data_IF_232271454515
#
_entry.id   IF_232271454515
#
_cell.length_a   1.000
_cell.length_b   1.000
_cell.length_c   1.000
_cell.angle_alpha   90.00
_cell.angle_beta   90.00
_cell.angle_gamma   90.00
#
_symmetry.space_group_name_H-M   'P 1'
#
loop_
_entity.id
_entity.type
_entity.pdbx_description
1 polymer ?
#
# COMPACT_ATOMS: atom_id res chain seq x y z
N UNK A 1 -6.08 10.79 -49.78
CA UNK A 1 -7.28 10.76 -49.11
C UNK A 1 -6.88 9.33 -48.11
N UNK A 2 -6.18 9.78 -46.94
CA UNK A 2 -6.15 8.39 -46.05
C UNK A 2 -7.44 8.23 -45.13
N UNK A 3 -8.00 7.19 -45.39
CA UNK A 3 -8.98 7.31 -43.93
C UNK A 3 -8.38 7.07 -42.97
N UNK A 4 -8.34 7.68 -42.40
CA UNK A 4 -8.16 7.49 -40.78
C UNK A 4 -9.19 6.64 -39.70
N UNK A 5 -7.95 5.28 -40.13
CA UNK A 5 -8.93 4.03 -39.51
C UNK A 5 -8.58 3.94 -38.20
N UNK A 6 -9.68 4.35 -37.62
CA UNK A 6 -9.69 4.65 -35.97
C UNK A 6 -9.41 3.26 -35.45
N UNK A 7 -7.87 2.99 -34.88
CA UNK A 7 -8.07 1.66 -34.72
C UNK A 7 -8.20 1.62 -32.68
N UNK A 8 -9.09 0.46 -32.70
CA UNK A 8 -9.41 0.42 -31.41
C UNK A 8 -8.71 -0.86 -30.58
N UNK A 9 -8.43 -0.16 -29.23
CA UNK A 9 -7.59 -1.23 -28.37
C UNK A 9 -8.24 -2.09 -28.15
N UNK A 10 -8.89 -2.47 -27.95
CA UNK A 10 -10.00 -4.09 -28.14
C UNK A 10 -9.41 -5.13 -29.45
N UNK A 11 -9.19 -4.54 -30.48
CA UNK A 11 -9.26 -5.11 -32.23
C UNK A 11 -7.62 -5.48 -32.01
N UNK A 12 -6.68 -4.58 -30.81
CA UNK A 12 -5.30 -5.07 -31.06
C UNK A 12 -4.78 -6.44 -30.35
N UNK A 13 -5.46 -6.18 -28.69
CA UNK A 13 -5.21 -7.50 -27.95
C UNK A 13 -5.99 -8.52 -28.61
N UNK A 14 -7.25 -8.03 -28.93
CA UNK A 14 -8.06 -9.48 -29.92
C UNK A 14 -7.17 -10.29 -30.85
N UNK A 15 -6.35 -9.66 -31.87
CA UNK A 15 -5.56 -10.31 -32.61
C UNK A 15 -4.49 -10.69 -32.27
N UNK A 16 -3.36 -9.81 -31.05
CA UNK A 16 -2.22 -10.50 -30.34
C UNK A 16 -2.89 -12.00 -29.36
N UNK A 17 -4.15 -11.74 -29.12
CA UNK A 17 -4.77 -13.53 -28.17
C UNK A 17 -4.89 -14.69 -29.58
N UNK A 18 -4.99 -14.11 -30.52
CA UNK A 18 -5.44 -14.86 -31.98
C UNK A 18 -3.86 -15.50 -32.13
N UNK A 19 -2.79 -14.63 -32.04
CA UNK A 19 -1.50 -14.63 -32.53
C UNK A 19 -0.40 -15.86 -31.84
N UNK A 20 -1.35 -15.53 -30.24
CA UNK A 20 -0.76 -16.63 -29.05
C UNK A 20 -1.32 -17.76 -29.58
N UNK A 21 -2.93 -17.96 -29.98
CA UNK A 21 -3.44 -19.24 -30.32
C UNK A 21 -2.43 -20.41 -31.69
N UNK A 22 -2.65 -18.73 -32.48
CA UNK A 22 -1.78 -19.49 -33.26
C UNK A 22 0.00 -19.93 -33.48
N UNK A 23 0.18 -19.55 -32.59
CA UNK A 23 1.98 -19.40 -32.07
C UNK A 23 2.80 -18.60 -33.42
N UNK A 24 2.06 -17.70 -33.72
CA UNK A 24 2.72 -17.32 -35.09
C UNK A 24 1.96 -15.81 -35.18
N UNK A 25 2.97 -15.06 -34.84
CA UNK A 25 2.48 -13.37 -35.47
C UNK A 25 1.72 -13.41 -36.40
N UNK A 26 0.85 -12.39 -36.86
CA UNK A 26 0.15 -11.72 -38.09
C UNK A 26 1.84 -10.96 -38.81
N UNK A 27 1.58 -11.86 -39.83
CA UNK A 27 2.51 -11.16 -40.65
C UNK A 27 2.32 -9.97 -41.58
N UNK A 28 1.00 -9.29 -41.48
CA UNK A 28 0.32 -8.25 -41.88
C UNK A 28 1.50 -6.96 -41.95
N UNK A 29 1.57 -6.12 -42.48
CA UNK A 29 2.04 -4.49 -42.83
C UNK A 29 1.41 -4.18 -42.41
N UNK A 30 -0.09 -4.51 -41.87
CA UNK A 30 -1.21 -4.18 -40.90
C UNK A 30 -0.53 -3.58 -39.50
N UNK A 31 0.38 -5.37 -38.92
CA UNK A 31 0.64 -5.26 -37.35
C UNK A 31 1.47 -3.93 -37.12
N UNK A 32 2.87 -4.01 -38.23
CA UNK A 32 4.38 -3.51 -37.95
C UNK A 32 2.97 -1.75 -37.51
N UNK A 33 2.50 -1.36 -38.61
CA UNK A 33 1.45 0.15 -38.15
C UNK A 33 0.48 0.50 -37.18
N UNK A 34 0.11 -1.06 -36.65
CA UNK A 34 -0.56 -1.22 -35.20
C UNK A 34 0.01 -0.96 -33.99
N UNK A 35 1.40 -1.45 -34.05
CA UNK A 35 2.99 -1.02 -32.88
C UNK A 35 2.85 -0.38 -32.96
N UNK A 36 2.81 0.71 -34.00
CA UNK A 36 3.84 2.60 -33.92
C UNK A 36 2.40 2.85 -33.31
N UNK A 37 1.03 3.10 -33.81
CA UNK A 37 0.42 3.68 -33.47
C UNK A 37 0.10 2.98 -32.07
N UNK A 38 0.19 1.95 -31.81
CA UNK A 38 -0.59 1.04 -30.29
C UNK A 38 0.62 1.97 -29.13
N UNK A 39 1.88 2.55 -29.75
CA UNK A 39 2.34 2.56 -28.72
C UNK A 39 2.61 3.84 -28.39
N UNK A 40 2.19 4.86 -28.80
CA UNK A 40 1.80 5.97 -28.87
C UNK A 40 0.47 6.39 -27.78
N UNK A 41 -0.41 5.46 -27.81
CA UNK A 41 -1.49 5.52 -26.88
C UNK A 41 -0.87 4.81 -25.66
N UNK A 42 -0.27 3.95 -25.69
CA UNK A 42 -0.02 3.06 -24.52
C UNK A 42 0.95 3.93 -23.30
N UNK A 43 1.79 5.05 -24.78
CA UNK A 43 2.61 6.10 -23.48
C UNK A 43 2.01 6.83 -23.09
N UNK A 44 0.92 7.09 -23.24
CA UNK A 44 0.25 8.03 -22.27
C UNK A 44 -1.39 7.71 -21.07
N UNK A 45 -1.10 6.20 -21.70
CA UNK A 45 -2.53 6.09 -20.66
C UNK A 45 -2.15 4.42 -19.62
N UNK A 46 -0.87 3.58 -20.63
CA UNK A 46 -0.32 2.78 -19.81
C UNK A 46 -0.96 1.18 -20.16
N UNK A 47 -1.05 0.27 -20.03
CA UNK A 47 -1.26 -1.47 -19.60
C UNK A 47 -2.82 -1.36 -18.73
N UNK A 48 -3.49 -1.96 -18.97
CA UNK A 48 -4.29 -2.89 -17.66
C UNK A 48 -3.35 -4.37 -17.48
N UNK A 49 -3.88 -5.12 -15.98
CA UNK A 49 -3.09 -5.87 -15.88
C UNK A 49 -3.54 -7.27 -17.07
N UNK A 50 -4.95 -7.56 -17.58
CA UNK A 50 -4.98 -8.21 -18.21
C UNK A 50 -3.98 -8.12 -19.19
N UNK A 51 -3.66 -7.06 -19.76
CA UNK A 51 -3.49 -6.42 -21.37
C UNK A 51 -1.74 -6.97 -20.91
N UNK A 52 -1.30 -7.06 -19.82
CA UNK A 52 0.18 -7.13 -19.70
C UNK A 52 0.20 -8.37 -19.63
N UNK A 53 -0.58 -9.51 -19.08
CA UNK A 53 -0.33 -10.63 -19.00
C UNK A 53 -0.68 -11.40 -20.71
N UNK A 54 -1.48 -10.98 -21.25
CA UNK A 54 -1.86 -10.75 -22.67
C UNK A 54 -0.60 -10.85 -23.39
N UNK A 55 0.58 -9.67 -23.35
CA UNK A 55 1.76 -9.66 -23.93
C UNK A 55 3.05 -10.07 -23.53
N UNK A 56 3.06 -10.80 -22.10
CA UNK A 56 3.80 -11.70 -21.42
C UNK A 56 3.55 -13.12 -22.13
N UNK A 57 2.48 -13.47 -21.96
CA UNK A 57 2.13 -14.47 -22.90
C UNK A 57 2.64 -14.58 -24.30
N UNK A 58 2.15 -13.53 -25.35
CA UNK A 58 2.94 -13.38 -26.45
C UNK A 58 4.70 -13.69 -26.47
N UNK A 59 5.29 -13.30 -25.41
CA UNK A 59 6.82 -13.33 -25.66
C UNK A 59 7.35 -14.70 -25.28
N UNK A 60 6.44 -15.89 -24.27
CA UNK A 60 6.64 -16.72 -24.21
C UNK A 60 6.30 -17.93 -25.35
N UNK A 61 5.45 -17.43 -25.92
CA UNK A 61 4.41 -17.99 -27.04
C UNK A 61 4.52 -18.26 -28.35
N UNK A 62 5.03 -17.14 -29.13
CA UNK A 62 5.37 -16.50 -30.01
C UNK A 62 6.93 -16.22 -30.39
N UNK A 63 7.52 -16.88 -31.34
CA UNK A 63 8.74 -15.85 -31.54
C UNK A 63 9.00 -15.03 -32.40
N UNK A 64 9.15 -13.98 -31.29
CA UNK A 64 9.25 -12.46 -31.71
C UNK A 64 10.70 -12.24 -32.29
N UNK A 65 11.13 -11.65 -34.12
CA UNK A 65 12.41 -10.94 -33.95
C UNK A 65 12.90 -10.04 -33.13
N UNK A 66 13.87 -9.66 -33.28
CA UNK A 66 14.37 -9.21 -32.25
C UNK A 66 14.12 -7.00 -32.59
N UNK A 67 13.76 -6.95 -33.53
CA UNK A 67 12.85 -5.31 -33.59
C UNK A 67 11.52 -5.47 -33.07
N UNK A 68 11.12 -6.76 -33.50
CA UNK A 68 9.21 -6.58 -33.27
C UNK A 68 9.03 -7.20 -31.48
N UNK A 69 10.33 -7.80 -31.19
CA UNK A 69 10.68 -8.13 -29.75
C UNK A 69 10.35 -6.61 -28.98
N UNK A 70 11.57 -5.98 -29.26
CA UNK A 70 11.88 -4.57 -28.74
C UNK A 70 10.35 -3.63 -28.71
N UNK A 71 10.24 -3.70 -29.78
CA UNK A 71 8.84 -2.87 -29.87
C UNK A 71 7.45 -2.95 -29.03
N UNK A 72 7.33 -4.47 -28.77
CA UNK A 72 6.34 -5.14 -28.12
C UNK A 72 6.89 -4.64 -26.53
N UNK A 73 8.56 -4.71 -26.23
CA UNK A 73 8.49 -4.53 -25.36
C UNK A 73 8.33 -2.75 -24.85
N UNK A 74 8.44 -2.04 -25.76
CA UNK A 74 8.41 -0.70 -25.20
C UNK A 74 7.14 -0.42 -25.17
N UNK A 75 5.99 -1.21 -25.37
CA UNK A 75 4.65 -0.58 -25.20
C UNK A 75 3.95 -1.70 -23.25
N UNK A 76 5.42 -2.31 -23.00
CA UNK A 76 4.67 -2.83 -21.39
C UNK A 76 4.79 -1.84 -20.40
N UNK A 77 4.03 -0.84 -20.53
CA UNK A 77 3.76 0.18 -19.60
C UNK A 77 2.86 0.28 -18.82
N UNK A 78 2.81 -0.14 -17.25
CA UNK A 78 1.62 0.02 -16.75
C UNK A 78 0.62 0.89 -17.08
N UNK A 79 -0.60 0.74 -16.92
CA UNK A 79 -1.62 1.95 -16.72
C UNK A 79 -1.00 2.48 -14.72
N UNK A 80 -1.34 1.23 -13.54
CA UNK A 80 -1.37 1.59 -12.77
C UNK A 80 0.17 1.46 -12.07
N UNK A 81 0.39 2.39 -10.71
CA UNK A 81 1.90 2.09 -10.33
C UNK A 81 2.45 0.62 -10.72
N UNK A 82 1.51 -0.39 -9.90
CA UNK A 82 2.39 -1.67 -9.95
C UNK A 82 2.33 -2.08 -10.91
N UNK A 83 3.16 -2.84 -11.48
CA UNK A 83 3.26 -4.07 -11.98
C UNK A 83 3.04 -5.42 -11.61
N UNK A 84 2.12 -6.09 -12.41
CA UNK A 84 1.62 -7.59 -11.46
C UNK A 84 2.57 -8.15 -11.43
N UNK A 85 2.37 -8.83 -10.41
CA UNK A 85 3.60 -9.75 -9.71
C UNK A 85 4.39 -11.37 -10.70
N UNK A 86 3.13 -11.71 -11.38
CA UNK A 86 3.13 -12.82 -12.11
C UNK A 86 3.89 -12.32 -13.77
N UNK A 87 3.91 -10.80 -13.82
CA UNK A 87 4.24 -10.78 -15.15
C UNK A 87 5.57 -10.04 -14.84
N UNK A 88 5.95 -9.90 -13.49
CA UNK A 88 7.53 -9.86 -13.46
C UNK A 88 8.42 -11.04 -13.64
N UNK A 89 7.30 -12.55 -12.81
CA UNK A 89 8.11 -13.94 -12.76
C UNK A 89 8.30 -14.70 -14.67
N UNK A 90 7.14 -14.33 -14.96
CA UNK A 90 7.07 -14.88 -16.17
C UNK A 90 8.14 -14.25 -17.14
N UNK A 91 8.78 -12.91 -17.51
CA UNK A 91 9.70 -12.29 -17.87
C UNK A 91 11.16 -12.92 -17.05
N UNK A 92 11.24 -12.78 -16.12
CA UNK A 92 12.64 -13.87 -15.22
C UNK A 92 12.89 -14.72 -15.61
N UNK A 93 11.35 -16.11 -15.86
CA UNK A 93 11.41 -16.87 -15.87
C UNK A 93 11.81 -16.82 -17.57
N UNK A 94 11.35 -16.43 -18.87
CA UNK A 94 11.68 -15.94 -19.94
C UNK A 94 13.21 -15.59 -19.94
N UNK A 95 13.70 -14.72 -19.42
CA UNK A 95 14.97 -14.49 -19.16
C UNK A 95 15.93 -16.08 -18.91
N UNK A 96 15.75 -16.84 -18.21
CA UNK A 96 16.42 -17.92 -17.79
C UNK A 96 15.77 -19.23 -18.77
N UNK A 97 14.81 -19.25 -19.81
CA UNK A 97 15.27 -20.05 -20.22
C UNK A 97 16.11 -19.60 -21.89
N UNK A 98 15.84 -18.33 -21.95
CA UNK A 98 16.73 -18.13 -23.70
C UNK A 98 17.55 -17.64 -23.53
N UNK A 99 18.51 -17.42 -22.49
CA UNK A 99 19.82 -16.30 -22.70
C UNK A 99 20.92 -16.99 -22.97
N UNK A 100 20.87 -18.46 -22.88
CA UNK A 100 21.94 -19.88 -23.29
C UNK A 100 21.30 -19.79 -24.99
N UNK A 101 20.78 -19.88 -25.80
CA UNK A 101 20.09 -20.63 -26.79
C UNK A 101 21.13 -20.16 -27.62
N UNK A 102 20.90 -18.77 -28.27
CA UNK A 102 21.67 -17.73 -29.78
C UNK A 102 21.75 -16.70 -28.92
N UNK A 103 22.54 -15.92 -29.92
CA UNK A 103 22.75 -14.21 -30.36
C UNK A 103 21.87 -13.28 -30.18
N UNK A 104 20.79 -13.67 -30.53
CA UNK A 104 19.56 -12.98 -30.75
C UNK A 104 18.67 -13.02 -29.40
N UNK A 105 18.59 -14.51 -29.12
CA UNK A 105 17.80 -14.71 -27.46
C UNK A 105 18.54 -14.21 -26.65
N UNK A 106 19.84 -13.93 -26.64
CA UNK A 106 20.95 -13.30 -25.49
C UNK A 106 20.53 -11.74 -25.33
N UNK A 107 20.19 -11.28 -26.56
CA UNK A 107 19.79 -9.66 -26.79
C UNK A 107 18.58 -9.60 -26.19
N UNK A 108 17.61 -10.17 -26.44
CA UNK A 108 16.27 -10.26 -26.02
C UNK A 108 16.39 -10.49 -24.12
N UNK A 109 17.09 -10.98 -23.74
CA UNK A 109 17.09 -11.68 -22.15
C UNK A 109 17.60 -10.27 -21.83
N UNK A 110 18.79 -9.66 -22.52
CA UNK A 110 19.39 -8.30 -22.29
C UNK A 110 18.09 -7.16 -21.89
N UNK A 111 17.20 -7.15 -22.96
CA UNK A 111 16.50 -6.16 -23.38
C UNK A 111 15.48 -6.46 -21.88
N UNK A 112 14.85 -7.53 -21.42
CA UNK A 112 14.01 -7.71 -20.71
C UNK A 112 14.88 -7.35 -19.02
N UNK A 113 16.23 -7.87 -19.08
CA UNK A 113 16.65 -6.96 -17.53
C UNK A 113 17.17 -5.88 -17.68
N UNK A 114 16.90 -5.16 -19.17
CA UNK A 114 17.10 -3.59 -18.56
C UNK A 114 15.33 -3.01 -18.43
N UNK A 115 14.18 -3.99 -18.44
CA UNK A 115 12.67 -3.54 -18.12
C UNK A 115 13.21 -3.51 -17.05
N UNK A 116 13.25 -4.77 -16.42
CA UNK A 116 13.33 -5.01 -14.64
C UNK A 116 13.82 -4.48 -14.28
N UNK A 117 15.04 -4.10 -14.39
CA UNK A 117 16.49 -2.70 -13.94
C UNK A 117 15.09 -1.26 -13.41
N UNK A 118 14.62 -0.93 -14.70
CA UNK A 118 13.73 -0.01 -14.90
C UNK A 118 12.30 -0.09 -13.69
N UNK A 119 11.83 -0.83 -13.79
CA UNK A 119 10.97 -1.75 -12.87
C UNK A 119 11.16 -1.53 -11.32
N UNK A 120 12.49 -1.89 -11.14
CA UNK A 120 13.01 -1.96 -9.77
C UNK A 120 14.06 -0.78 -9.33
N UNK A 121 14.48 -0.11 -10.26
CA UNK A 121 14.61 1.61 -9.94
C UNK A 121 13.66 2.62 -9.76
N UNK A 122 12.24 2.29 -10.65
CA UNK A 122 11.08 3.11 -10.41
C UNK A 122 10.28 2.82 -9.08
N UNK A 123 10.80 1.31 -8.10
CA UNK A 123 9.68 0.83 -7.62
C UNK A 123 8.13 0.72 -8.30
N UNK A 124 8.10 -0.11 -9.23
CA UNK A 124 7.16 -0.05 -9.95
C UNK A 124 6.52 -1.90 -9.78
N UNK A 125 6.78 -2.37 -8.69
CA UNK A 125 6.57 -3.54 -8.62
C UNK A 125 7.01 -3.77 -6.90
N UNK A 126 6.24 -5.40 -6.54
CA UNK A 126 6.87 -5.28 -5.51
C UNK A 126 8.37 -6.29 -5.57
N UNK A 127 9.78 -5.07 -4.35
CA UNK A 127 10.88 -6.15 -5.06
C UNK A 127 11.29 -7.33 -4.78
N UNK A 128 10.38 -7.80 -3.75
CA UNK A 128 10.44 -9.14 -2.98
C UNK A 128 10.38 -10.09 -3.58
N UNK A 129 9.86 -9.64 -4.68
CA UNK A 129 9.29 -11.10 -5.98
C UNK A 129 11.03 -11.53 -6.63
N UNK A 130 11.43 -10.13 -7.19
CA UNK A 130 12.24 -10.29 -7.87
C UNK A 130 13.63 -10.83 -6.63
N UNK A 131 13.80 -10.47 -5.77
CA UNK A 131 14.53 -11.23 -4.66
C UNK A 131 14.66 -11.83 -4.62
N UNK A 132 13.23 -12.83 -5.12
CA UNK A 132 13.56 -14.54 -4.78
C UNK A 132 14.58 -14.99 -5.48
N UNK A 133 14.73 -14.25 -6.67
CA UNK A 133 15.88 -14.59 -7.64
C UNK A 133 17.21 -13.97 -7.85
N UNK A 134 17.28 -13.27 -6.57
CA UNK A 134 18.43 -12.70 -6.48
C UNK A 134 19.75 -13.58 -6.82
N UNK A 135 20.33 -14.69 -6.09
CA UNK A 135 21.44 -15.61 -6.84
C UNK A 135 21.43 -16.20 -7.75
N UNK A 136 20.25 -16.46 -8.80
CA UNK A 136 20.36 -16.63 -9.83
C UNK A 136 20.12 -15.32 -10.95
N UNK A 137 20.07 -14.58 -10.27
CA UNK A 137 20.76 -13.33 -11.43
C UNK A 137 21.77 -12.83 -11.26
N UNK A 138 22.20 -13.09 -10.14
CA UNK A 138 24.02 -12.79 -9.83
C UNK A 138 24.62 -13.40 -10.70
N UNK A 139 24.29 -14.96 -10.52
CA UNK A 139 25.24 -15.72 -11.79
C UNK A 139 24.65 -15.42 -12.90
N UNK A 140 24.03 -14.83 -13.39
CA UNK A 140 23.59 -13.74 -14.88
C UNK A 140 24.88 -12.82 -15.18
N UNK A 141 25.38 -12.14 -14.36
CA UNK A 141 26.74 -11.34 -14.41
C UNK A 141 28.09 -12.32 -15.13
N UNK A 142 28.00 -13.45 -15.08
CA UNK A 142 29.08 -14.09 -15.65
C UNK A 142 28.98 -14.02 -17.33
N UNK A 143 27.61 -13.62 -17.55
CA UNK A 143 27.07 -13.37 -19.27
C UNK A 143 27.27 -12.20 -19.47
N UNK A 144 28.65 -12.06 -20.38
CA UNK A 144 29.28 -10.53 -20.30
C UNK A 144 28.26 -9.20 -20.82
N UNK A 145 27.29 -9.65 -21.93
CA UNK A 145 26.03 -8.64 -22.24
C UNK A 145 25.03 -8.61 -21.41
N UNK A 146 24.80 -9.36 -20.53
CA UNK A 146 24.04 -9.14 -19.19
C UNK A 146 24.61 -8.40 -18.19
N UNK A 147 25.50 -8.41 -18.15
CA UNK A 147 26.19 -7.51 -17.07
C UNK A 147 26.04 -6.32 -16.85
N UNK A 148 25.47 -5.26 -17.22
CA UNK A 148 25.24 -4.54 -16.87
C UNK A 148 23.66 -4.15 -16.56
N UNK A 149 22.78 -4.59 -17.10
CA UNK A 149 21.38 -4.85 -16.62
C UNK A 149 21.62 -5.54 -15.39
N UNK A 150 22.23 -6.82 -15.19
CA UNK A 150 22.00 -7.73 -13.84
C UNK A 150 22.86 -6.85 -12.47
N UNK A 151 23.98 -6.43 -12.66
CA UNK A 151 24.44 -5.14 -11.93
C UNK A 151 24.22 -4.30 -11.49
N UNK A 152 22.81 -3.63 -12.33
CA UNK A 152 22.08 -2.46 -12.06
C UNK A 152 20.95 -3.18 -11.16
N UNK A 153 20.38 -4.06 -11.10
CA UNK A 153 19.14 -4.96 -10.80
C UNK A 153 19.99 -5.35 -9.28
N UNK A 154 21.13 -5.67 -9.20
CA UNK A 154 21.77 -6.77 -7.85
C UNK A 154 22.38 -4.99 -7.05
N UNK A 155 22.66 -3.73 -7.60
CA UNK A 155 22.71 -2.90 -6.80
C UNK A 155 21.59 -2.49 -6.18
N UNK A 156 20.08 -2.19 -6.80
CA UNK A 156 19.06 -2.11 -6.39
C UNK A 156 18.64 -3.08 -5.06
N UNK A 157 18.33 -4.10 -5.18
CA UNK A 157 18.41 -5.33 -4.34
C UNK A 157 18.91 -5.27 -3.44
N UNK A 158 20.51 -5.47 -3.40
CA UNK A 158 21.39 -6.04 -2.51
C UNK A 158 21.26 -5.14 -1.08
N UNK A 159 21.15 -6.00 0.40
CA UNK A 159 20.87 -5.33 1.54
C UNK A 159 22.48 -6.00 2.06
N UNK A 160 22.88 -5.25 3.34
CA UNK A 160 23.91 -5.20 3.85
C UNK A 160 24.27 -6.88 3.98
N UNK A 161 23.27 -7.47 4.82
CA UNK A 161 23.07 -8.85 4.92
C UNK A 161 23.96 -9.69 3.59
N UNK A 162 23.44 -9.51 2.38
CA UNK A 162 23.66 -10.29 1.06
C UNK A 162 24.74 -10.43 0.53
N UNK A 163 25.76 -9.35 0.71
CA UNK A 163 27.19 -8.91 0.70
C UNK A 163 27.99 -10.63 1.12
N UNK A 164 28.23 -11.61 0.34
CA UNK A 164 29.25 -12.60 0.47
C UNK A 164 30.40 -12.86 -0.14
N UNK A 165 31.41 -13.02 0.65
CA UNK A 165 32.82 -12.68 -0.18
C UNK A 165 32.90 -13.42 -1.54
N UNK A 166 32.36 -14.75 -1.60
CA UNK A 166 32.02 -15.31 -3.55
C UNK A 166 31.86 -14.15 -4.28
N UNK A 167 31.05 -13.66 -3.80
CA UNK A 167 30.45 -12.20 -4.40
C UNK A 167 31.10 -11.54 -5.26
N UNK A 168 32.08 -10.94 -4.06
CA UNK A 168 33.44 -10.12 -4.60
C UNK A 168 34.39 -10.59 -5.32
N UNK A 169 34.39 -12.39 -4.83
CA UNK A 169 35.63 -12.81 -5.45
C UNK A 169 34.88 -13.00 -7.36
N UNK A 170 34.06 -13.10 -7.17
CA UNK A 170 32.82 -13.32 -8.51
C UNK A 170 33.19 -12.22 -9.36
N UNK A 171 33.38 -11.07 -8.74
CA UNK A 171 33.45 -9.55 -9.91
C UNK A 171 34.72 -9.71 -9.85
N UNK A 172 35.85 -9.47 -9.34
CA UNK A 172 36.83 -9.79 -9.79
C UNK A 172 37.44 -10.57 -10.49
N UNK A 173 36.75 -11.43 -10.54
CA UNK A 173 36.77 -12.71 -11.64
C UNK A 173 36.52 -12.36 -12.85
N UNK A 174 35.66 -11.55 -13.30
CA UNK A 174 35.05 -11.25 -14.28
C UNK A 174 35.63 -10.06 -14.46
N UNK A 175 35.48 -8.68 -13.96
CA UNK A 175 36.74 -8.03 -14.29
C UNK A 175 38.35 -7.84 -14.65
N UNK A 176 38.85 -9.38 -14.01
CA UNK A 176 40.01 -9.67 -14.46
C UNK A 176 40.14 -9.99 -16.40
N UNK A 177 39.05 -11.31 -16.11
CA UNK A 177 38.46 -11.88 -17.12
C UNK A 177 38.20 -10.91 -18.67
N UNK A 178 37.08 -9.90 -18.38
CA UNK A 178 36.78 -8.83 -19.13
C UNK A 178 37.18 -7.78 -18.63
N UNK A 179 38.14 -7.58 -19.93
CA UNK A 179 39.05 -6.38 -19.60
C UNK A 179 38.10 -5.00 -19.88
N UNK A 180 37.70 -4.14 -18.72
CA UNK A 180 37.48 -3.13 -18.45
C UNK A 180 35.69 -3.16 -18.51
N UNK A 181 35.05 -3.62 -17.90
CA UNK A 181 33.42 -3.40 -17.57
C UNK A 181 33.39 -2.48 -16.64
N UNK A 182 32.88 -1.35 -17.11
CA UNK A 182 32.58 -0.41 -16.38
C UNK A 182 31.50 -0.86 -14.88
N UNK A 183 30.64 -1.57 -15.23
CA UNK A 183 29.34 -2.25 -14.73
C UNK A 183 29.63 -2.92 -13.67
N UNK A 184 30.41 -4.06 -13.91
CA UNK A 184 31.17 -4.44 -12.75
C UNK A 184 31.96 -4.16 -11.62
N UNK A 185 32.95 -3.25 -11.89
CA UNK A 185 33.87 -2.21 -11.26
C UNK A 185 32.63 -1.54 -10.35
N UNK A 186 31.79 -0.89 -10.95
CA UNK A 186 30.60 0.11 -10.13
C UNK A 186 30.03 -0.95 -8.76
N UNK A 187 29.46 -2.07 -9.29
CA UNK A 187 29.25 -3.09 -8.47
C UNK A 187 30.15 -3.75 -7.32
N UNK A 188 31.39 -3.70 -7.77
CA UNK A 188 32.10 -4.47 -6.88
C UNK A 188 32.73 -3.06 -5.84
N UNK A 189 32.69 -1.90 -6.43
CA UNK A 189 33.39 -0.87 -5.20
C UNK A 189 31.73 -0.72 -4.18
N UNK A 190 30.81 -0.84 -4.89
CA UNK A 190 29.39 -0.78 -3.98
C UNK A 190 29.40 -1.74 -2.91
N UNK A 191 29.87 -2.94 -3.45
CA UNK A 191 29.65 -4.48 -2.52
C UNK A 191 31.02 -4.22 -1.14
N UNK A 192 32.23 -3.79 -1.77
CA UNK A 192 33.18 -3.49 -0.78
C UNK A 192 33.18 -2.49 -0.03
N UNK A 193 31.99 -1.44 -0.40
CA UNK A 193 31.77 -0.17 0.90
C UNK A 193 30.19 -0.49 1.62
N UNK A 194 30.48 -1.03 3.27
CA UNK A 194 29.12 -1.54 3.34
C UNK A 194 28.22 -0.32 3.63
N UNK A 195 29.04 1.29 3.91
CA UNK A 195 28.22 2.39 4.10
C UNK A 195 27.45 2.66 2.69
N UNK A 196 27.52 2.65 0.82
CA UNK A 196 27.18 2.98 0.52
C UNK A 196 26.20 2.56 0.33
N UNK A 197 25.65 0.60 0.95
CA UNK A 197 24.96 0.07 0.92
C UNK A 197 23.62 0.64 1.80
N UNK A 198 23.77 1.31 2.72
CA UNK A 198 22.92 2.38 3.22
C UNK A 198 22.27 3.96 3.15
N UNK A 199 22.78 4.19 1.83
CA UNK A 199 23.09 5.77 1.32
C UNK A 199 21.52 5.65 0.15
N UNK A 200 21.11 6.45 -0.78
CA UNK A 200 20.18 6.72 -1.43
C UNK A 200 20.77 5.86 -2.62
N UNK A 201 20.22 5.24 -3.38
CA UNK A 201 20.83 4.48 -4.56
C UNK A 201 20.43 5.48 -5.49
N UNK A 202 21.57 5.77 -6.08
CA UNK A 202 21.99 6.47 -7.31
C UNK A 202 21.07 6.31 -8.86
N UNK A 203 20.13 6.53 -9.24
CA UNK A 203 19.49 6.30 -10.54
C UNK A 203 20.36 6.56 -11.77
N UNK A 204 19.79 5.52 -12.63
CA UNK A 204 20.60 5.39 -14.11
C UNK A 204 22.04 5.49 -14.06
N UNK A 205 22.31 4.99 -12.99
CA UNK A 205 24.28 4.36 -12.68
C UNK A 205 24.40 3.16 -13.75
N UNK A 206 23.46 2.37 -14.28
CA UNK A 206 23.78 1.25 -14.97
C UNK A 206 23.58 1.79 -16.57
N UNK A 207 22.73 2.80 -16.84
CA UNK A 207 22.16 3.24 -17.73
C UNK A 207 22.46 2.60 -19.26
N UNK A 208 22.33 2.27 -20.30
CA UNK A 208 23.03 1.86 -21.36
C UNK A 208 22.54 2.96 -22.43
N UNK A 209 23.42 3.51 -23.52
CA UNK A 209 23.50 4.57 -23.88
C UNK A 209 22.85 4.27 -25.77
N UNK A 210 22.02 3.41 -25.82
CA UNK A 210 20.99 2.99 -26.49
C UNK A 210 19.74 3.61 -26.81
N UNK A 211 19.89 4.12 -28.04
CA UNK A 211 18.30 4.66 -28.03
C UNK A 211 17.42 3.57 -27.67
N UNK A 212 17.25 2.67 -27.53
CA UNK A 212 16.07 1.66 -26.86
C UNK A 212 15.76 1.44 -25.36
N UNK A 213 17.12 1.70 -24.93
CA UNK A 213 17.00 1.60 -23.45
C UNK A 213 16.37 2.97 -22.70
N UNK A 214 17.15 3.95 -23.26
CA UNK A 214 16.27 5.17 -23.29
C UNK A 214 14.89 5.55 -23.60
N UNK A 215 14.43 4.84 -24.37
CA UNK A 215 13.00 4.77 -24.58
C UNK A 215 12.22 4.09 -23.64
N UNK A 216 12.70 3.02 -23.34
CA UNK A 216 12.45 2.22 -22.26
C UNK A 216 12.14 3.12 -20.79
N UNK A 217 13.63 3.43 -20.54
CA UNK A 217 13.26 3.97 -19.06
C UNK A 217 12.46 5.21 -19.62
N UNK A 218 12.19 6.17 -20.03
CA UNK A 218 11.40 7.73 -20.69
C UNK A 218 9.85 6.54 -20.29
N UNK A 219 9.60 5.61 -20.74
CA UNK A 219 8.43 5.20 -20.97
C UNK A 219 7.53 5.01 -19.56
N UNK A 220 8.88 4.26 -18.88
CA UNK A 220 8.64 3.69 -17.14
C UNK A 220 8.58 5.07 -16.10
N UNK A 221 9.85 5.90 -16.34
CA UNK A 221 9.63 7.37 -15.58
C UNK A 221 7.96 8.03 -15.94
N UNK A 222 7.97 7.93 -16.90
CA UNK A 222 6.52 8.93 -16.91
C UNK A 222 5.27 8.56 -16.98
N UNK A 223 5.35 7.34 -16.61
CA UNK A 223 4.01 6.45 -15.59
C UNK A 223 4.00 6.96 -14.45
N UNK A 224 5.40 6.85 -13.45
CA UNK A 224 5.69 7.65 -12.21
C UNK A 224 5.07 8.80 -12.00
N UNK A 225 5.67 9.45 -12.91
CA UNK A 225 5.65 11.43 -13.12
C UNK A 225 3.85 11.62 -12.91
N UNK A 226 3.35 10.75 -14.18
CA UNK A 226 1.96 10.67 -14.18
C UNK A 226 0.80 10.59 -13.14
N UNK A 227 1.61 9.82 -12.60
CA UNK A 227 0.90 8.94 -10.89
C UNK A 227 1.46 10.42 -10.07
N UNK A 228 2.12 10.58 -9.62
CA UNK A 228 2.50 12.04 -8.44
C UNK A 228 1.80 13.25 -9.43
N UNK A 229 1.70 13.30 -10.29
CA UNK A 229 0.79 14.39 -10.48
C UNK A 229 -0.57 14.68 -10.50
N UNK A 230 -1.14 12.78 -10.82
CA UNK A 230 -2.67 12.69 -10.43
C UNK A 230 -2.90 12.51 -8.91
N UNK A 231 -2.04 12.49 -8.71
CA UNK A 231 -1.81 12.45 -6.91
C UNK A 231 -1.94 13.68 -6.35
N UNK A 232 -1.10 14.92 -6.92
CA UNK A 232 -0.88 16.37 -6.48
C UNK A 232 -2.34 16.69 -6.80
N UNK A 233 -3.12 16.53 -8.10
CA UNK A 233 -3.66 17.36 -8.85
C UNK A 233 -5.16 16.99 -7.91
N UNK A 234 -5.37 15.86 -7.19
CA UNK A 234 -6.39 15.40 -6.43
C UNK A 234 -6.23 15.87 -4.86
N UNK A 235 -4.90 16.01 -4.58
CA UNK A 235 -4.76 16.24 -3.18
C UNK A 235 -4.18 18.76 -3.12
N UNK A 236 -4.83 19.12 -4.20
CA UNK A 236 -4.73 20.25 -4.17
C UNK A 236 -6.27 20.99 -4.35
N UNK A 237 -6.53 20.95 -2.85
CA UNK A 237 -6.98 22.71 -2.15
C UNK A 237 -6.59 22.34 -0.71
N UNK A 238 -5.79 23.15 -0.77
CA UNK A 238 -5.07 23.65 0.73
C UNK A 238 -3.69 23.28 0.72
N UNK A 239 -2.59 24.08 0.03
CA UNK A 239 -1.46 23.92 0.70
C UNK A 239 -0.25 25.32 0.46
N UNK A 240 -0.95 26.33 1.54
CA UNK A 240 -0.36 27.79 1.87
C UNK A 240 0.74 27.00 2.67
N UNK A 241 2.12 27.52 1.93
CA UNK A 241 2.95 27.35 2.38
C UNK A 241 3.30 28.04 3.78
N UNK A 242 4.03 27.61 5.13
CA UNK A 242 5.17 28.63 6.19
C UNK A 242 6.44 27.44 6.16
N UNK A 243 7.22 29.23 6.78
CA UNK A 243 8.73 28.72 6.56
C UNK A 243 9.71 28.56 7.87
N UNK A 244 10.39 28.29 8.31
CA UNK A 244 11.15 27.82 9.29
C UNK A 244 10.95 28.84 10.37
N UNK A 245 11.00 28.59 11.90
CA UNK A 245 11.70 29.10 12.90
C UNK A 245 12.13 28.45 13.91
N UNK A 246 13.09 28.40 14.52
CA UNK A 246 13.50 27.66 15.74
C UNK A 246 13.09 28.41 16.89
N UNK A 247 12.77 27.49 17.78
CA UNK A 247 13.73 27.81 19.46
C UNK A 247 12.96 26.83 20.27
N UNK A 248 13.84 26.73 21.40
CA UNK A 248 14.08 26.30 22.46
C UNK A 248 13.10 25.76 23.39
N UNK A 249 12.98 24.52 23.77
CA UNK A 249 11.98 23.61 25.24
C UNK A 249 12.24 22.48 25.53
N UNK A 250 12.63 22.06 26.70
CA UNK A 250 12.92 21.13 27.13
C UNK A 250 11.98 20.06 27.26
N UNK A 251 11.88 19.05 26.38
CA UNK A 251 10.95 17.42 26.16
C UNK A 251 12.00 16.99 24.83
N UNK A 252 12.20 15.40 25.26
CA UNK A 252 12.80 14.73 24.13
C UNK A 252 12.32 14.83 22.79
N UNK A 253 12.95 15.39 21.82
CA UNK A 253 12.48 15.81 20.18
C UNK A 253 11.33 14.48 20.15
N UNK A 254 10.44 14.53 19.86
CA UNK A 254 9.20 13.68 19.04
C UNK A 254 9.81 13.81 17.55
N UNK A 255 10.61 12.91 17.12
CA UNK A 255 10.53 13.20 15.39
C UNK A 255 9.30 12.54 15.02
N UNK A 256 8.70 13.68 14.07
CA UNK A 256 7.41 13.29 13.35
C UNK A 256 8.05 12.83 12.05
N UNK A 257 8.12 11.67 11.92
CA UNK A 257 8.12 10.98 10.46
C UNK A 257 6.75 11.06 9.99
N UNK A 258 6.87 11.90 8.89
CA UNK A 258 5.18 12.48 7.73
C UNK A 258 5.35 10.56 7.44
N UNK A 259 4.58 9.99 7.35
CA UNK A 259 3.67 8.84 6.60
C UNK A 259 3.00 9.09 6.18
N UNK A 260 2.62 10.38 4.91
CA UNK A 260 1.65 10.31 3.73
C UNK A 260 2.18 9.20 2.57
N UNK A 261 2.43 7.93 2.89
CA UNK A 261 2.08 7.07 1.79
C UNK A 261 0.77 6.13 1.88
N UNK A 262 0.07 6.13 1.15
CA UNK A 262 -1.14 5.24 1.33
C UNK A 262 -0.81 4.32 0.40
N UNK A 263 -0.95 2.99 1.46
CA UNK A 263 -0.41 1.99 1.01
C UNK A 263 -1.26 1.00 0.24
N UNK A 264 -0.11 0.13 -1.51
CA UNK A 264 -0.63 -0.83 -1.62
C UNK A 264 -0.40 -1.86 -0.84
N UNK A 265 -1.91 -2.88 -0.26
CA UNK A 265 -1.90 -3.91 0.62
C UNK A 265 -1.29 -5.19 -0.61
N UNK A 266 -0.30 -5.56 0.54
CA UNK A 266 0.59 -6.50 -0.19
C UNK A 266 0.38 -7.95 0.66
N UNK A 267 0.57 -9.31 -0.28
CA UNK A 267 -0.63 -10.37 0.01
C UNK A 267 -0.76 -10.59 1.24
N UNK A 268 -1.70 -11.13 1.93
CA UNK A 268 -2.48 -10.98 3.07
C UNK A 268 -1.31 -12.15 4.26
N UNK A 269 0.03 -12.73 3.81
CA UNK A 269 0.68 -13.23 4.63
C UNK A 269 2.08 -12.55 4.40
N UNK A 270 2.29 -11.84 4.26
CA UNK A 270 3.43 -10.30 4.22
C UNK A 270 2.94 -9.70 4.77
N UNK A 271 1.80 -9.15 4.51
CA UNK A 271 1.20 -7.72 5.57
C UNK A 271 1.29 -8.44 7.02
N UNK A 272 0.72 -9.50 7.51
CA UNK A 272 0.99 -10.35 8.82
C UNK A 272 2.13 -10.54 9.04
N UNK A 273 2.99 -10.96 8.65
CA UNK A 273 4.89 -10.65 8.66
C UNK A 273 4.74 -9.16 9.05
N UNK A 274 4.90 -8.35 8.07
CA UNK A 274 5.27 -6.70 8.50
C UNK A 274 4.97 -6.08 9.14
N UNK A 275 3.19 -6.28 9.84
CA UNK A 275 2.89 -6.26 10.90
C UNK A 275 3.18 -6.78 12.07
N UNK A 276 3.43 -7.87 11.84
CA UNK A 276 3.89 -8.41 13.74
C UNK A 276 5.79 -8.00 13.74
N UNK A 277 5.85 -8.22 12.72
CA UNK A 277 7.33 -7.85 12.88
C UNK A 277 8.12 -6.47 13.43
N UNK A 278 7.14 -5.12 13.00
CA UNK A 278 7.28 -3.80 13.77
C UNK A 278 7.65 -3.65 15.29
N UNK A 279 8.90 -3.34 16.43
CA UNK A 279 8.93 -3.15 17.24
C UNK A 279 7.95 -2.40 18.26
N UNK A 280 7.38 -2.95 19.11
CA UNK A 280 6.09 -2.00 19.90
C UNK A 280 7.17 -1.15 20.27
N UNK A 281 6.42 0.16 20.15
CA UNK A 281 6.92 1.31 21.05
C UNK A 281 5.80 0.93 22.62
N UNK A 282 6.92 1.58 23.68
CA UNK A 282 6.95 0.92 24.91
C UNK A 282 5.35 1.84 25.60
N UNK A 283 4.92 2.80 24.08
CA UNK A 283 3.68 3.56 24.23
C UNK A 283 2.55 3.10 23.24
N UNK A 284 1.93 1.84 24.38
CA UNK A 284 1.16 1.29 23.75
C UNK A 284 -0.19 2.21 22.98
N UNK A 285 -0.37 3.11 22.89
CA UNK A 285 -1.61 4.04 22.40
C UNK A 285 -0.73 4.76 21.01
N UNK A 286 0.49 4.41 20.60
CA UNK A 286 1.34 4.66 19.66
C UNK A 286 0.69 3.89 18.72
N UNK A 287 -0.20 2.92 19.06
CA UNK A 287 -0.73 2.05 18.12
C UNK A 287 -2.05 2.48 17.47
N UNK A 288 -2.57 3.25 17.99
CA UNK A 288 -4.20 4.15 17.53
C UNK A 288 -3.67 4.95 16.29
N UNK A 289 -2.31 5.42 16.12
CA UNK A 289 -2.07 6.39 14.98
C UNK A 289 -2.14 5.78 13.83
N UNK A 290 -2.19 4.37 13.34
CA UNK A 290 -2.39 3.84 12.45
C UNK A 290 -2.83 2.45 12.01
N UNK A 291 -3.10 2.05 11.25
CA UNK A 291 -4.00 0.84 10.84
C UNK A 291 -3.22 -0.50 10.85
N UNK A 292 -1.75 -0.61 11.09
CA UNK A 292 -1.18 -1.69 11.13
C UNK A 292 -0.86 -1.79 12.80
N UNK A 293 -1.03 -0.46 13.64
CA UNK A 293 -1.42 -0.79 15.52
C UNK A 293 -2.39 -0.95 15.37
N UNK A 294 -3.37 -0.86 14.91
CA UNK A 294 -4.87 -1.28 15.05
C UNK A 294 -4.95 -3.28 14.95
N UNK A 295 -4.53 -3.41 13.42
CA UNK A 295 -4.21 -5.01 13.68
C UNK A 295 -2.83 -5.31 14.51
N UNK A 296 -2.21 -4.94 15.09
CA UNK A 296 -1.53 -6.05 15.99
C UNK A 296 -2.34 -5.52 17.48
N UNK A 297 -3.20 -4.90 17.60
CA UNK A 297 -4.10 -4.55 19.23
C UNK A 297 -4.75 -5.73 18.73
N UNK A 298 -5.63 -6.11 17.69
CA UNK A 298 -6.22 -7.29 17.58
C UNK A 298 -5.65 -8.62 17.04
N UNK A 299 -4.96 -8.66 16.43
CA UNK A 299 -4.43 -10.06 16.50
C UNK A 299 -3.31 -10.54 17.12
N UNK A 300 -2.73 -9.88 18.12
CA UNK A 300 -2.13 -10.10 19.08
C UNK A 300 -2.38 -10.90 20.06
N UNK A 301 -2.25 -12.52 20.06
CA UNK A 301 -2.94 -13.47 20.53
C UNK A 301 -1.87 -14.03 21.93
N UNK A 302 -0.54 -13.37 21.43
CA UNK A 302 0.73 -14.02 22.40
C UNK A 302 0.50 -13.74 23.70
N UNK A 303 0.14 -14.41 24.75
CA UNK A 303 -0.01 -14.39 25.91
C UNK A 303 0.93 -14.03 26.48
N UNK A 304 1.85 -13.97 26.46
CA UNK A 304 3.63 -13.20 26.74
C UNK A 304 3.64 -12.07 26.46
N UNK A 305 2.97 -11.34 25.69
CA UNK A 305 3.48 -9.65 25.50
C UNK A 305 2.61 -8.68 26.28
N UNK A 306 1.17 -9.73 26.32
CA UNK A 306 -0.05 -8.76 27.24
C UNK A 306 -0.35 -7.32 26.47
N UNK A 307 -0.17 -6.95 25.35
CA UNK A 307 -0.15 -5.81 24.37
C UNK A 307 -1.74 -5.21 24.96
N UNK A 308 -2.83 -5.97 24.79
CA UNK A 308 -4.34 -5.54 25.17
C UNK A 308 -3.81 -5.48 26.16
N UNK A 309 -4.26 -6.27 27.41
CA UNK A 309 -4.19 -5.20 28.42
C UNK A 309 -3.37 -4.00 28.88
N UNK A 310 -2.30 -3.84 28.30
CA UNK A 310 -1.78 -2.94 28.45
C UNK A 310 -2.07 -1.86 27.72
N UNK A 311 -2.84 -2.16 26.76
CA UNK A 311 -3.25 -0.74 25.88
C UNK A 311 -4.55 -0.67 26.73
N UNK A 312 -5.24 -1.46 26.92
CA UNK A 312 -6.55 -1.36 27.64
C UNK A 312 -6.24 -0.19 29.06
N UNK A 313 -5.45 -0.60 30.05
CA UNK A 313 -5.06 0.07 31.25
C UNK A 313 -4.14 1.54 30.84
N UNK A 314 -3.70 1.57 29.75
CA UNK A 314 -3.26 3.06 29.18
C UNK A 314 -4.46 3.81 28.77
N UNK A 315 -4.94 3.03 27.85
CA UNK A 315 -6.49 4.05 27.33
C UNK A 315 -7.47 4.39 28.33
N UNK A 316 -7.77 3.52 29.35
CA UNK A 316 -8.71 3.95 30.40
C UNK A 316 -7.86 5.25 31.22
N UNK A 317 -6.47 4.70 31.20
CA UNK A 317 -5.65 6.38 32.33
C UNK A 317 -5.94 7.47 31.35
N UNK A 318 -5.18 7.35 30.26
CA UNK A 318 -5.74 7.92 29.07
C UNK A 318 -6.66 9.28 29.20
N UNK A 319 -8.05 8.45 29.30
CA UNK A 319 -9.43 8.62 29.16
C UNK A 319 -9.67 9.63 30.13
N UNK A 320 -9.32 8.99 31.11
CA UNK A 320 -9.38 9.49 32.73
C UNK A 320 -8.63 11.25 33.08
N UNK A 321 -7.89 11.02 32.07
CA UNK A 321 -7.09 12.31 32.16
C UNK A 321 -7.22 13.53 31.26
N UNK A 322 -8.01 13.02 29.69
CA UNK A 322 -8.47 13.72 28.80
C UNK A 322 -9.99 14.60 29.10
N UNK A 323 -10.85 13.71 30.52
CA UNK A 323 -11.99 14.25 30.59
C UNK A 323 -11.51 16.26 31.29
N UNK A 324 -9.91 16.14 32.06
CA UNK A 324 -9.51 17.02 32.47
C UNK A 324 -8.68 18.54 31.58
N UNK A 325 -8.63 17.38 30.62
CA UNK A 325 -7.65 18.68 29.08
C UNK A 325 -8.58 19.68 28.77
N UNK A 326 -7.92 20.94 29.26
CA UNK A 326 -8.39 22.00 28.58
C UNK A 326 -8.44 22.19 26.69
N UNK A 327 -7.54 21.92 26.43
CA UNK A 327 -6.78 21.50 24.93
C UNK A 327 -8.05 20.89 24.37
N UNK A 328 -9.20 21.56 23.72
CA UNK A 328 -10.37 20.53 22.73
C UNK A 328 -10.07 19.94 21.68
N UNK A 329 -9.00 20.57 21.00
CA UNK A 329 -8.42 20.20 19.71
C UNK A 329 -7.39 18.59 19.95
N UNK A 330 -6.74 18.68 20.82
CA UNK A 330 -6.10 17.57 21.43
C UNK A 330 -7.31 16.46 22.28
N UNK A 331 -8.31 16.89 22.82
CA UNK A 331 -9.00 15.89 23.08
C UNK A 331 -10.48 15.20 22.28
N UNK A 332 -10.44 16.14 21.20
CA UNK A 332 -11.10 16.16 19.72
C UNK A 332 -10.28 14.80 19.09
N UNK A 333 -9.03 15.30 18.59
CA UNK A 333 -8.21 14.55 17.95
C UNK A 333 -7.78 12.65 18.74
N UNK A 334 -8.09 12.95 19.88
CA UNK A 334 -7.58 11.09 20.47
C UNK A 334 -8.56 10.39 20.51
N UNK A 335 -10.02 11.68 20.83
CA UNK A 335 -11.30 10.53 20.70
C UNK A 335 -11.87 10.09 19.26
N UNK A 336 -11.09 10.94 18.27
CA UNK A 336 -11.37 10.51 16.90
C UNK A 336 -10.48 9.20 16.77
N UNK A 337 -9.33 9.40 17.24
CA UNK A 337 -8.46 8.12 16.73
C UNK A 337 -8.99 6.56 17.31
N UNK A 338 -9.77 7.10 18.66
CA UNK A 338 -10.64 5.79 19.48
C UNK A 338 -11.30 5.94 18.46
N UNK A 339 -12.39 6.56 18.23
CA UNK A 339 -13.79 6.42 17.56
C UNK A 339 -13.25 5.47 15.91
N UNK A 340 -12.34 5.70 15.61
CA UNK A 340 -11.87 5.25 13.98
C UNK A 340 -11.14 3.96 14.46
N UNK A 341 -10.93 3.73 15.20
CA UNK A 341 -10.24 2.04 15.88
C UNK A 341 -11.48 1.37 16.52
N UNK A 342 -12.71 1.79 16.61
CA UNK A 342 -13.71 1.16 17.49
C UNK A 342 -14.57 0.74 15.78
N UNK A 343 -14.57 1.65 14.84
CA UNK A 343 -14.98 0.91 13.65
C UNK A 343 -14.49 0.40 12.97
N UNK A 344 -12.89 0.38 12.63
CA UNK A 344 -12.14 -0.62 12.35
C UNK A 344 -12.61 -2.29 13.27
N UNK A 345 -12.54 -1.82 14.14
CA UNK A 345 -12.81 -3.82 15.41
C UNK A 345 -14.36 -4.21 15.04
N UNK A 346 -15.26 -3.33 14.72
CA UNK A 346 -16.35 -3.37 14.96
C UNK A 346 -16.90 -4.08 16.18
N UNK A 347 -16.13 -3.26 17.03
CA UNK A 347 -16.62 -3.79 18.52
C UNK A 347 -16.67 -2.60 19.47
N UNK A 348 -17.03 -2.55 20.72
CA UNK A 348 -16.86 -1.80 21.59
C UNK A 348 -15.35 -2.16 22.90
N UNK A 349 -14.72 -1.03 23.16
CA UNK A 349 -14.05 -1.46 24.39
C UNK A 349 -14.17 -0.81 25.53
N UNK A 350 -13.80 -1.78 26.66
CA UNK A 350 -14.57 -1.55 27.57
C UNK A 350 -14.28 -0.51 28.54
N UNK A 351 -12.77 0.20 28.10
CA UNK A 351 -12.21 1.34 28.96
C UNK A 351 -13.16 2.50 28.18
N UNK A 352 -13.44 2.41 26.73
CA UNK A 352 -14.53 3.61 26.71
C UNK A 352 -15.73 3.36 27.44
N UNK A 353 -16.61 2.25 26.76
CA UNK A 353 -17.64 2.31 27.83
C UNK A 353 -17.65 2.99 29.53
N UNK A 354 -16.41 1.99 30.04
CA UNK A 354 -16.17 2.79 31.36
C UNK A 354 -16.51 4.31 31.30
N UNK A 355 -15.35 5.21 30.68
CA UNK A 355 -15.60 6.20 30.15
C UNK A 355 -16.48 7.16 29.98
N UNK A 356 -17.14 6.66 28.81
CA UNK A 356 -18.83 7.14 28.95
C UNK A 356 -19.36 7.21 29.87
N UNK A 357 -20.06 5.82 30.58
CA UNK A 357 -20.52 5.93 31.74
C UNK A 357 -20.30 6.87 32.82
N UNK A 358 -18.66 7.68 32.89
CA UNK A 358 -18.56 8.32 34.06
C UNK A 358 -18.68 9.52 33.57
N UNK A 359 -18.62 9.88 31.92
CA UNK A 359 -18.39 11.12 31.23
C UNK A 359 -19.80 12.06 31.29
N UNK A 360 -21.02 11.00 30.72
CA UNK A 360 -21.67 11.49 30.27
C UNK A 360 -22.44 11.99 31.80
N UNK A 361 -22.08 12.02 32.44
CA UNK A 361 -22.95 12.81 34.20
C UNK A 361 -22.87 13.81 34.19
N UNK A 362 -21.74 13.96 33.82
CA UNK A 362 -20.94 15.70 33.93
C UNK A 362 -20.87 16.63 32.82
N UNK A 363 -21.50 15.72 31.42
CA UNK A 363 -21.03 16.52 30.07
C UNK A 363 -22.51 17.28 29.68
N UNK A 364 -22.00 18.05 29.32
CA UNK A 364 -23.08 19.21 29.01
C UNK A 364 -24.05 19.22 27.73
N UNK A 365 -23.41 17.90 27.07
CA UNK A 365 -24.20 17.31 25.38
C UNK A 365 -23.44 18.45 23.68
N UNK A 366 -22.40 19.19 24.77
CA UNK A 366 -22.11 20.07 23.17
C UNK A 366 -20.95 20.12 23.38
N UNK A 367 -19.79 19.75 23.81
CA UNK A 367 -18.15 18.79 23.79
C UNK A 367 -18.53 17.85 22.94
N UNK A 368 -17.20 17.80 22.15
CA UNK A 368 -16.98 16.78 21.18
C UNK A 368 -18.44 15.66 20.82
N UNK A 369 -19.55 16.23 21.04
CA UNK A 369 -20.64 15.77 20.85
C UNK A 369 -20.96 15.07 19.43
N UNK A 370 -20.35 15.41 18.47
CA UNK A 370 -20.50 14.72 17.06
C UNK A 370 -19.75 12.93 17.50
N UNK A 371 -18.62 13.07 18.00
CA UNK A 371 -17.75 12.34 18.34
C UNK A 371 -18.29 11.32 19.37
N UNK A 372 -18.82 11.45 20.36
CA UNK A 372 -19.49 10.98 21.54
C UNK A 372 -20.23 10.32 21.20
N UNK A 373 -21.30 10.94 20.14
CA UNK A 373 -22.59 10.40 19.74
C UNK A 373 -21.66 9.13 18.45
N UNK A 374 -21.21 8.92 17.82
CA UNK A 374 -21.02 7.77 16.85
C UNK A 374 -20.27 7.06 17.89
N UNK A 375 -19.39 7.15 19.23
CA UNK A 375 -19.15 6.29 20.38
C UNK A 375 -20.17 5.68 21.01
N UNK A 376 -21.14 6.09 21.34
CA UNK A 376 -22.38 5.62 21.67
C UNK A 376 -22.81 4.35 20.71
N UNK A 377 -22.89 4.84 19.40
CA UNK A 377 -23.38 3.29 18.89
C UNK A 377 -22.43 1.81 18.52
N UNK A 378 -21.17 2.30 19.67
CA UNK A 378 -20.19 0.59 20.02
C UNK A 378 -20.43 0.53 21.20
N UNK A 379 -21.63 1.23 21.78
CA UNK A 379 -21.27 0.69 23.77
C UNK A 379 -21.45 -0.60 23.96
N UNK A 380 -21.21 -1.59 24.63
CA UNK A 380 -21.74 -3.03 24.94
C UNK A 380 -22.48 -2.94 26.14
N UNK A 381 -23.36 -3.73 26.89
CA UNK A 381 -24.12 -3.75 27.88
C UNK A 381 -24.04 -5.13 28.49
N UNK A 382 -23.79 -5.36 29.89
CA UNK A 382 -23.75 -6.83 30.07
C UNK A 382 -25.15 -7.26 30.61
N UNK A 383 -26.06 -5.98 30.76
CA UNK A 383 -27.57 -6.33 31.06
C UNK A 383 -28.39 -5.39 30.79
N UNK A 384 -29.41 -5.53 31.21
CA UNK A 384 -30.60 -4.42 30.52
C UNK A 384 -30.45 -3.12 31.51
N UNK A 385 -30.59 -3.65 33.14
CA UNK A 385 -30.11 -2.72 33.91
C UNK A 385 -29.24 -1.68 33.88
N UNK A 386 -27.98 -2.47 33.30
CA UNK A 386 -26.75 -1.69 32.97
C UNK A 386 -27.33 -0.98 31.73
N UNK A 387 -27.92 -1.14 30.41
CA UNK A 387 -28.05 -0.02 29.37
C UNK A 387 -29.57 0.95 30.19
N UNK A 388 -30.47 0.24 30.77
CA UNK A 388 -31.08 1.45 31.60
C UNK A 388 -30.59 2.75 32.36
N UNK A 389 -29.84 2.17 33.77
CA UNK A 389 -29.40 3.08 35.08
C UNK A 389 -28.67 3.69 34.79
N UNK A 390 -27.02 3.38 34.01
CA UNK A 390 -25.94 3.83 33.42
C UNK A 390 -26.00 4.90 32.31
N UNK A 391 -27.17 4.46 31.20
CA UNK A 391 -26.63 5.35 29.78
C UNK A 391 -28.07 5.88 29.65
N UNK A 392 -28.87 5.25 29.47
CA UNK A 392 -30.55 6.12 28.98
C UNK A 392 -30.88 7.28 30.11
N UNK A 393 -31.00 6.69 31.13
CA UNK A 393 -31.35 7.66 32.48
C UNK A 393 -30.68 8.70 32.35
N UNK A 394 -29.32 8.87 31.69
CA UNK A 394 -28.41 9.94 31.93
C UNK A 394 -28.20 10.36 30.69
N UNK A 395 -28.83 10.27 29.81
CA UNK A 395 -28.93 10.24 28.35
C UNK A 395 -29.73 11.38 28.43
N UNK A 396 -31.28 10.90 28.60
CA UNK A 396 -32.37 11.58 29.19
C UNK A 396 -32.38 13.16 29.24
N UNK A 397 -31.68 13.52 30.41
CA UNK A 397 -31.80 15.14 30.63
C UNK A 397 -31.60 15.42 29.30
N UNK A 398 -30.49 15.36 28.40
CA UNK A 398 -29.44 15.55 27.71
C UNK A 398 -30.60 15.70 26.54
N UNK A 399 -31.61 14.88 26.01
CA UNK A 399 -32.22 14.54 25.31
C UNK A 399 -33.65 15.70 25.59
N UNK A 400 -33.95 15.48 26.65
CA UNK A 400 -35.08 16.47 26.94
C UNK A 400 -34.42 18.26 26.90
N UNK A 401 -33.76 18.73 26.78
CA UNK A 401 -33.26 19.78 27.35
C UNK A 401 -32.12 20.53 25.59
N UNK A 402 -32.27 19.53 25.21
CA UNK A 402 -32.04 19.54 23.97
C UNK A 402 -32.91 20.17 22.30
N UNK A 403 -31.80 20.80 21.24
CA UNK A 403 -32.73 20.66 20.59
C UNK A 403 -33.40 19.97 19.47
N UNK A 404 -34.02 20.48 18.61
CA UNK A 404 -34.27 19.19 17.62
C UNK A 404 -33.24 18.45 17.13
N UNK A 405 -32.35 19.65 16.15
CA UNK A 405 -31.33 18.71 16.02
C UNK A 405 -30.27 17.67 16.62
N UNK A 406 -30.03 17.91 18.05
CA UNK A 406 -29.22 16.99 19.37
C UNK A 406 -30.43 15.84 19.89
N UNK A 407 -31.77 16.00 19.81
CA UNK A 407 -33.00 15.16 19.46
C UNK A 407 -32.70 13.96 18.33
N UNK A 408 -32.48 14.35 17.04
CA UNK A 408 -32.38 13.57 15.99
C UNK A 408 -31.18 12.76 15.98
N UNK A 409 -29.61 13.36 16.80
CA UNK A 409 -28.65 12.98 16.81
C UNK A 409 -28.59 11.56 17.60
N UNK A 410 -29.45 12.04 18.77
CA UNK A 410 -29.71 10.84 19.72
C UNK A 410 -30.12 9.97 19.42
N UNK A 411 -31.39 9.80 18.70
CA UNK A 411 -32.25 9.10 18.20
C UNK A 411 -31.48 8.55 17.41
N UNK A 412 -30.92 9.29 16.37
CA UNK A 412 -29.71 8.45 15.14
C UNK A 412 -28.89 7.14 15.67
N UNK A 413 -27.98 7.98 16.88
CA UNK A 413 -26.90 7.24 17.38
C UNK A 413 -27.92 5.63 18.70
N UNK A 414 -28.77 6.08 18.61
CA UNK A 414 -29.71 5.25 19.57
C UNK A 414 -30.20 3.54 18.77
N UNK A 415 -30.26 4.31 17.55
CA UNK A 415 -30.91 3.48 16.58
C UNK A 415 -29.69 2.57 16.07
N UNK A 416 -28.45 3.23 15.77
CA UNK A 416 -27.49 2.56 15.41
C UNK A 416 -26.72 1.68 16.29
N UNK A 417 -26.73 2.46 17.54
CA UNK A 417 -26.08 1.08 19.11
C UNK A 417 -27.57 -0.03 18.41
N UNK A 418 -28.17 0.00 18.80
CA UNK A 418 -29.40 -1.17 18.31
C UNK A 418 -28.97 -2.13 17.42
N UNK A 419 -28.98 -1.28 16.40
CA UNK A 419 -28.05 -2.11 15.14
C UNK A 419 -26.98 -3.12 15.27
N UNK A 420 -26.11 -2.45 16.39
CA UNK A 420 -24.67 -3.31 16.60
C UNK A 420 -24.71 -4.19 17.18
N UNK A 421 -25.68 -4.10 18.37
CA UNK A 421 -26.15 -4.98 19.51
C UNK A 421 -26.70 -5.95 19.16
N UNK A 422 -27.50 -5.71 18.10
CA UNK A 422 -28.28 -6.99 17.27
C UNK A 422 -27.46 -7.76 16.64
N UNK A 423 -26.57 -7.50 15.82
CA UNK A 423 -25.64 -7.73 15.13
C UNK A 423 -24.45 -8.19 15.69
N UNK A 424 -24.30 -8.31 17.29
CA UNK A 424 -23.10 -9.07 17.97
C UNK A 424 -23.82 -10.31 18.60
N UNK A 425 -25.04 -10.09 18.87
CA UNK A 425 -26.28 -11.24 19.69
C UNK A 425 -26.57 -11.99 18.60
N UNK A 426 -26.50 -12.97 17.62
CA UNK A 426 -27.35 -13.72 16.85
C UNK A 426 -28.20 -14.80 18.02
N UNK A 427 -28.11 -14.51 19.22
CA UNK A 427 -28.75 -15.66 20.70
C UNK A 427 -29.59 -14.98 21.22
N UNK A 428 -30.43 -13.60 21.49
CA UNK A 428 -31.36 -12.95 22.20
C UNK A 428 -32.57 -12.23 21.52
N UNK A 429 -33.16 -13.13 21.04
CA UNK A 429 -34.19 -12.22 20.62
C UNK A 429 -35.15 -11.75 21.80
N UNK A 430 -34.97 -11.98 23.31
CA UNK A 430 -35.73 -11.02 24.39
C UNK A 430 -34.89 -9.44 24.85
N UNK A 431 -33.95 -9.23 23.98
CA UNK A 431 -33.51 -7.88 24.34
C UNK A 431 -34.30 -6.96 23.04
N UNK A 432 -34.80 -7.67 22.15
CA UNK A 432 -35.41 -6.48 21.19
C UNK A 432 -36.65 -6.50 21.22
N UNK A 433 -37.39 -7.35 21.99
CA UNK A 433 -38.74 -7.36 22.28
C UNK A 433 -38.86 -5.81 23.47
N UNK A 434 -38.29 -6.60 24.59
CA UNK A 434 -38.26 -5.46 25.68
C UNK A 434 -37.61 -3.84 25.46
N UNK A 435 -36.90 -3.62 24.37
CA UNK A 435 -36.69 -2.19 24.13
C UNK A 435 -37.48 -1.98 23.05
N UNK A 436 -38.01 -2.47 22.40
CA UNK A 436 -39.43 -2.15 21.09
C UNK A 436 -40.34 -1.49 22.39
N UNK A 437 -40.34 -2.60 23.13
CA UNK A 437 -41.81 -2.10 23.96
C UNK A 437 -41.20 -1.09 25.54
N UNK A 438 -40.38 -0.36 25.70
CA UNK A 438 -39.43 0.84 26.41
C UNK A 438 -39.90 1.95 25.72
N UNK A 439 -39.05 1.80 24.28
CA UNK A 439 -38.96 2.98 23.46
C UNK A 439 -40.55 3.16 23.10
N UNK A 440 -41.38 2.03 22.44
CA UNK A 440 -42.85 2.40 22.46
C UNK A 440 -43.37 3.00 23.86
N UNK A 441 -43.64 2.48 25.01
CA UNK A 441 -43.92 3.14 25.89
C UNK A 441 -43.35 4.12 26.59
N UNK A 442 -41.88 4.24 26.37
CA UNK A 442 -41.59 6.16 26.36
C UNK A 442 -42.20 6.93 25.65
N UNK A 443 -42.35 6.60 24.19
CA UNK A 443 -42.64 7.24 23.07
C UNK A 443 -44.15 8.27 23.59
N UNK A 444 -45.36 6.57 23.73
CA UNK A 444 -46.37 6.81 24.21
C UNK A 444 -46.82 7.87 25.53
N UNK A 445 -46.05 7.83 26.59
CA UNK A 445 -46.47 8.50 27.69
C UNK A 445 -45.67 9.69 27.67
N UNK A 446 -44.62 9.99 26.61
CA UNK A 446 -44.14 11.17 26.78
C UNK A 446 -44.46 12.20 25.26
N UNK A 447 -45.15 11.82 24.25
CA UNK A 447 -45.66 12.51 23.58
C UNK A 447 -47.24 12.36 23.34
#
# INVERSE_FOLDING_TARGET
MDSDVFYDRNMFFTELSQSIDRKKLSTNVLFENYLNHFKDIVQHNGLVEEEMKIICQLFCTVELNLKTFKQVLLILVPENPNIPTDVCEELIVLVLSIYHENVNNMKKAECILYWLLYVVEEKLTNVDIIDKYYKILFHLCTYGNLNSPVAGIIYFLTKPEDVQNWMITCCKNIINIGKNESSMNKLLTFFENPNLILETRQKGLFDSKSKFVIQLANGLRSVKKELISKHLNSTSLQLTEYSKKNSDGFYSEIKFVNVNNKFELPRTKDLAKVIMDQSISNNSLSLLDNISGWCKLLMNTEAKLNIQQRFSNNLNNSLDQIINENNLTKKTKFLQEILEFQKFAHRGLVAVNLFIFKYIISWDGMQCAWILYELFEYLSFTSEEELKNRFLEKLFPIFITGDELICKIIIKSLTNLLCNLVSECFSFIVIQIAMTNILLDYISNYF
#
